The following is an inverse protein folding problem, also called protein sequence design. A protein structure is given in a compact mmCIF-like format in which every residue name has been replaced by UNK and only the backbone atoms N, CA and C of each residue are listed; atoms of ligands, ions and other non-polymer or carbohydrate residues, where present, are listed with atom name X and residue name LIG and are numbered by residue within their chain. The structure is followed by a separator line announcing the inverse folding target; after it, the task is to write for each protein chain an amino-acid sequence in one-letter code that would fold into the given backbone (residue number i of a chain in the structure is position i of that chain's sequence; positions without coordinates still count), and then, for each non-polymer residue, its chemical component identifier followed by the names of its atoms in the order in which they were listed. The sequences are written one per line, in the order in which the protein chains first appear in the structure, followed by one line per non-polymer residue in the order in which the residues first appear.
data_IF_214326246469
#
_entry.id   IF_214326246469
#
_cell.length_a   1.000
_cell.length_b   1.000
_cell.length_c   1.000
_cell.angle_alpha   90.00
_cell.angle_beta   90.00
_cell.angle_gamma   90.00
#
_symmetry.space_group_name_H-M   'P 1'
#
loop_
_entity.id
_entity.type
_entity.pdbx_description
1 polymer ?
#
# COMPACT_ATOMS: atom_id res chain seq x y z
N UNK A 1 13.64 15.63 -43.29
CA UNK A 1 13.44 13.69 -42.93
C UNK A 1 14.02 14.57 -40.88
N UNK A 2 14.72 15.14 -40.82
CA UNK A 2 15.22 15.60 -39.05
C UNK A 2 13.92 15.72 -38.49
N UNK A 3 12.69 16.54 -39.08
CA UNK A 3 11.68 17.13 -38.60
C UNK A 3 10.53 15.88 -37.85
N UNK A 4 10.59 15.15 -38.53
CA UNK A 4 9.44 13.82 -38.07
C UNK A 4 10.64 12.92 -37.30
N UNK A 5 11.53 13.49 -36.95
CA UNK A 5 12.52 12.21 -35.92
C UNK A 5 12.83 12.94 -34.32
N UNK A 6 12.58 14.42 -34.20
CA UNK A 6 12.33 15.28 -33.95
C UNK A 6 10.95 14.98 -32.83
N UNK A 7 9.75 15.18 -33.98
CA UNK A 7 8.48 14.88 -33.39
C UNK A 7 8.12 13.35 -32.97
N UNK A 8 8.98 12.52 -33.57
CA UNK A 8 8.98 11.17 -32.86
C UNK A 8 9.80 11.08 -31.44
N UNK A 9 10.77 12.09 -31.13
CA UNK A 9 10.72 11.78 -29.87
C UNK A 9 10.25 12.48 -28.72
N UNK A 10 9.49 13.28 -29.05
CA UNK A 10 9.17 14.28 -28.32
C UNK A 10 7.45 13.83 -28.25
N UNK A 11 6.92 13.02 -28.96
CA UNK A 11 5.79 12.53 -28.82
C UNK A 11 6.15 10.97 -27.99
N UNK A 12 6.96 10.53 -28.15
CA UNK A 12 7.03 9.11 -27.39
C UNK A 12 7.49 9.63 -26.01
N UNK A 13 8.52 10.26 -25.75
CA UNK A 13 8.54 11.01 -24.76
C UNK A 13 7.17 11.29 -23.78
N UNK A 14 6.40 12.09 -24.66
CA UNK A 14 4.73 12.46 -23.99
C UNK A 14 4.38 11.13 -23.83
N UNK A 15 4.13 10.10 -24.98
CA UNK A 15 3.66 8.47 -24.34
C UNK A 15 4.35 7.87 -23.46
N UNK A 16 5.34 7.80 -23.48
CA UNK A 16 6.54 7.36 -22.03
C UNK A 16 6.06 8.08 -20.61
N UNK A 17 5.71 9.75 -20.96
CA UNK A 17 5.33 10.37 -19.44
C UNK A 17 4.00 10.26 -19.29
N UNK A 18 2.37 10.41 -20.72
CA UNK A 18 1.15 10.19 -20.05
C UNK A 18 0.72 8.34 -20.56
N UNK A 19 1.52 7.66 -20.91
CA UNK A 19 1.20 6.09 -20.57
C UNK A 19 1.73 5.24 -20.33
N UNK A 20 3.45 5.61 -19.56
CA UNK A 20 4.85 4.52 -19.05
C UNK A 20 5.62 4.35 -20.21
N UNK A 21 6.86 3.92 -19.69
CA UNK A 21 8.11 3.26 -20.97
C UNK A 21 7.11 2.07 -21.52
N UNK A 22 6.39 1.21 -20.52
CA UNK A 22 5.59 0.20 -21.23
C UNK A 22 4.80 0.13 -22.06
N UNK A 23 4.18 1.00 -22.07
CA UNK A 23 2.98 1.54 -22.91
C UNK A 23 3.54 1.88 -24.12
N UNK A 24 4.89 2.36 -24.57
CA UNK A 24 5.06 2.80 -25.63
C UNK A 24 5.66 1.46 -26.61
N UNK A 25 6.45 0.77 -25.70
CA UNK A 25 6.99 -0.24 -26.44
C UNK A 25 5.82 -1.42 -26.80
N UNK A 26 4.62 -1.40 -25.94
CA UNK A 26 3.51 -1.91 -26.16
C UNK A 26 2.54 -1.69 -27.50
N UNK A 27 2.49 -0.65 -27.44
CA UNK A 27 2.16 0.14 -29.14
C UNK A 27 2.85 -0.28 -30.43
N UNK A 28 4.00 0.26 -29.97
CA UNK A 28 5.12 -0.07 -31.25
C UNK A 28 4.74 -1.71 -31.05
N UNK A 29 4.62 -2.90 -30.93
CA UNK A 29 4.78 -4.04 -30.88
C UNK A 29 3.32 -4.72 -31.05
N UNK A 30 2.23 -3.88 -31.20
CA UNK A 30 0.76 -4.01 -31.57
C UNK A 30 0.14 -3.67 -33.05
N UNK A 31 1.11 -3.17 -33.98
CA UNK A 31 1.06 -2.94 -35.66
C UNK A 31 0.15 -2.34 -35.63
N UNK A 32 -0.43 -1.32 -35.19
CA UNK A 32 -1.68 -0.23 -35.62
C UNK A 32 -3.06 -0.98 -34.81
N UNK A 33 -2.74 -2.08 -34.00
CA UNK A 33 -3.98 -2.93 -33.35
C UNK A 33 -4.05 -2.25 -32.19
N UNK A 34 -4.15 -0.82 -31.81
CA UNK A 34 -4.93 -0.51 -30.29
C UNK A 34 -6.39 -0.55 -30.38
N UNK A 35 -7.03 -1.20 -29.48
CA UNK A 35 -8.17 -1.77 -29.10
C UNK A 35 -8.65 -1.36 -27.68
N UNK A 36 -10.21 -1.46 -27.31
CA UNK A 36 -10.72 -1.56 -25.63
C UNK A 36 -10.37 -3.14 -25.56
N UNK A 37 -9.96 -3.50 -24.31
CA UNK A 37 -9.82 -4.93 -23.82
C UNK A 37 -8.96 -5.08 -23.03
N UNK A 38 -8.99 -6.04 -22.27
CA UNK A 38 -8.00 -6.74 -21.31
C UNK A 38 -8.09 -8.29 -21.58
N UNK A 39 -7.04 -8.68 -20.58
CA UNK A 39 -6.63 -10.20 -20.79
C UNK A 39 -6.47 -10.67 -19.14
N UNK A 40 -7.31 -11.64 -18.94
CA UNK A 40 -7.42 -11.91 -17.29
C UNK A 40 -5.75 -12.58 -17.21
N UNK A 41 -5.17 -11.83 -16.24
CA UNK A 41 -3.55 -12.34 -16.01
C UNK A 41 -3.39 -11.83 -14.48
N UNK A 42 -2.41 -13.15 -13.96
CA UNK A 42 -1.84 -12.63 -12.49
C UNK A 42 -1.47 -11.43 -12.45
N UNK A 43 -1.42 -10.49 -11.30
CA UNK A 43 -0.81 -9.26 -10.93
C UNK A 43 -0.44 -9.30 -9.34
N UNK A 44 0.03 -7.86 -9.60
CA UNK A 44 0.31 -7.62 -7.90
C UNK A 44 -0.10 -5.71 -7.98
N UNK A 45 -1.42 -5.83 -7.70
CA UNK A 45 -1.82 -4.69 -7.55
C UNK A 45 -1.44 -3.74 -6.63
N UNK A 46 -0.73 -2.09 -6.66
CA UNK A 46 -0.06 -1.29 -5.87
C UNK A 46 -1.30 0.04 -5.85
N UNK A 47 -1.55 0.08 -4.76
CA UNK A 47 -1.73 1.74 -4.55
C UNK A 47 -1.13 2.33 -3.40
N UNK A 48 -0.89 3.42 -3.62
CA UNK A 48 -0.18 4.43 -2.89
C UNK A 48 -0.84 5.59 -2.45
N UNK A 49 -0.73 6.25 -1.38
CA UNK A 49 -1.38 7.78 -1.11
C UNK A 49 -0.83 8.27 -0.15
N UNK A 50 -0.66 10.04 0.19
CA UNK A 50 0.38 10.55 1.05
C UNK A 50 -0.92 11.05 1.87
N UNK A 51 -1.21 10.61 3.11
CA UNK A 51 -1.64 10.87 3.98
C UNK A 51 -1.24 12.23 4.83
N UNK A 52 -2.39 12.81 5.94
CA UNK A 52 -2.01 14.00 6.38
C UNK A 52 -1.74 14.85 5.21
N UNK A 53 -1.42 14.98 4.29
CA UNK A 53 -1.04 16.01 2.98
C UNK A 53 -2.51 17.20 3.10
N UNK A 54 -3.77 16.55 2.70
CA UNK A 54 -4.93 16.95 2.63
C UNK A 54 -5.52 17.95 3.70
N UNK A 55 -5.01 17.14 4.77
CA UNK A 55 -5.71 17.57 6.52
C UNK A 55 -5.42 19.17 6.94
N UNK A 56 -3.90 19.25 6.64
CA UNK A 56 -2.54 20.14 6.66
C UNK A 56 -1.91 20.93 5.64
N UNK A 57 -3.00 20.74 4.52
CA UNK A 57 -2.79 21.78 3.26
C UNK A 57 -2.81 23.32 3.76
N UNK A 58 -3.71 23.75 4.35
CA UNK A 58 -4.02 25.13 4.76
C UNK A 58 -3.11 25.46 5.49
N UNK A 59 -2.12 25.07 6.31
CA UNK A 59 -0.85 25.20 7.35
C UNK A 59 0.32 25.30 6.33
N UNK A 60 0.61 24.80 5.80
CA UNK A 60 2.08 24.66 4.84
C UNK A 60 1.93 26.01 3.26
N UNK A 61 2.86 26.51 3.39
CA UNK A 61 2.70 27.59 2.00
C UNK A 61 2.33 26.80 0.82
N UNK A 62 1.78 27.52 0.10
CA UNK A 62 1.40 26.33 -1.35
C UNK A 62 2.36 26.13 -2.46
N UNK A 63 3.23 27.48 -2.21
CA UNK A 63 4.81 26.43 -2.92
C UNK A 63 5.64 25.53 -2.06
N UNK A 64 5.51 25.13 -0.90
CA UNK A 64 6.22 24.15 0.13
C UNK A 64 5.36 22.84 -0.18
N UNK A 65 4.46 22.57 -0.39
CA UNK A 65 3.47 21.57 -0.58
C UNK A 65 3.34 21.67 -1.82
N UNK A 66 3.08 22.08 -3.01
CA UNK A 66 3.77 22.18 -4.77
C UNK A 66 4.35 20.97 -4.63
N UNK A 67 5.74 21.63 -4.05
CA UNK A 67 7.15 20.98 -4.15
C UNK A 67 7.55 20.09 -3.14
N UNK A 68 7.42 19.55 -2.12
CA UNK A 68 7.11 18.38 -1.71
C UNK A 68 6.42 17.38 -2.43
N UNK A 69 5.37 17.82 -2.59
CA UNK A 69 4.30 16.70 -3.64
C UNK A 69 5.01 16.13 -4.61
N UNK A 70 5.62 17.29 -5.47
CA UNK A 70 6.37 16.87 -6.99
C UNK A 70 7.26 15.92 -6.27
N UNK A 71 8.61 16.47 -5.53
CA UNK A 71 9.45 15.14 -5.20
C UNK A 71 9.05 14.09 -4.64
N UNK A 72 8.36 13.90 -3.77
CA UNK A 72 7.02 12.53 -3.40
C UNK A 72 6.77 11.69 -4.70
N UNK A 73 6.24 12.49 -5.62
CA UNK A 73 5.36 11.32 -7.11
C UNK A 73 7.00 10.91 -7.81
N UNK A 74 7.97 11.89 -7.87
CA UNK A 74 8.76 11.46 -9.08
C UNK A 74 9.74 10.66 -8.30
N UNK A 75 9.69 10.67 -6.98
CA UNK A 75 10.72 9.73 -6.14
C UNK A 75 10.00 8.42 -6.37
N UNK A 76 8.31 8.53 -6.37
CA UNK A 76 7.83 6.88 -5.91
C UNK A 76 7.30 6.57 -7.08
N UNK A 77 7.00 7.36 -8.27
CA UNK A 77 7.53 6.73 -9.91
C UNK A 77 9.06 6.42 -10.32
N UNK A 78 9.82 6.91 -9.92
CA UNK A 78 11.01 6.27 -9.95
C UNK A 78 11.57 4.52 -9.42
N UNK A 79 10.90 4.51 -8.03
CA UNK A 79 10.98 3.42 -7.76
C UNK A 79 10.29 2.34 -8.17
N UNK A 80 9.01 2.78 -8.50
CA UNK A 80 8.03 2.01 -9.27
C UNK A 80 8.63 1.33 -10.75
N UNK A 81 9.15 2.36 -11.52
CA UNK A 81 9.66 1.70 -12.74
C UNK A 81 11.11 1.28 -12.77
N UNK A 82 12.00 1.64 -11.25
CA UNK A 82 12.82 0.49 -11.21
C UNK A 82 12.69 -0.53 -10.69
N UNK A 83 12.13 -0.93 -10.28
CA UNK A 83 11.30 -2.36 -10.43
C UNK A 83 9.97 -2.96 -11.04
N UNK A 84 10.41 -2.23 -12.66
CA UNK A 84 9.91 -2.45 -13.68
C UNK A 84 8.10 -2.78 -13.10
N UNK A 85 7.76 -1.86 -12.47
CA UNK A 85 5.98 -1.67 -12.54
C UNK A 85 5.77 -0.95 -13.16
N UNK A 86 4.60 -1.14 -13.76
CA UNK A 86 3.26 -0.36 -14.35
C UNK A 86 2.80 0.86 -13.68
N UNK A 87 3.37 1.86 -14.26
CA UNK A 87 2.59 2.96 -13.77
C UNK A 87 1.47 3.16 -14.38
N UNK A 88 -0.21 3.37 -13.80
CA UNK A 88 -1.44 3.22 -14.04
C UNK A 88 -1.80 4.87 -14.67
N UNK A 89 -1.86 5.28 -13.49
CA UNK A 89 -2.05 6.54 -13.04
C UNK A 89 -1.57 7.48 -11.75
N UNK A 90 -1.90 8.57 -12.13
CA UNK A 90 -1.93 9.49 -11.00
C UNK A 90 -3.10 10.36 -10.55
N UNK A 91 -3.32 10.12 -9.27
CA UNK A 91 -4.73 11.13 -9.08
C UNK A 91 -4.37 12.23 -8.00
N UNK A 92 -4.02 13.31 -8.07
CA UNK A 92 -3.50 14.18 -6.77
C UNK A 92 -2.18 13.41 -6.36
N UNK A 93 -2.30 12.81 -5.16
CA UNK A 93 -1.21 12.50 -4.11
C UNK A 93 -0.98 10.99 -3.95
N UNK A 94 -2.01 10.71 -4.99
CA UNK A 94 -2.52 8.49 -4.84
C UNK A 94 -1.47 8.56 -6.27
N UNK A 95 -1.32 7.45 -6.17
CA UNK A 95 -0.18 6.52 -7.27
C UNK A 95 -0.82 5.19 -7.71
N UNK A 96 -0.98 4.73 -8.67
CA UNK A 96 -1.91 3.54 -8.90
C UNK A 96 -0.81 2.85 -9.56
N UNK A 97 -0.47 1.69 -9.64
CA UNK A 97 0.68 0.70 -10.43
C UNK A 97 0.13 -0.63 -10.17
N UNK A 98 0.79 -1.71 -11.22
CA UNK A 98 0.87 -3.21 -10.85
C UNK A 98 2.22 -3.59 -11.85
N UNK A 99 2.21 -4.85 -10.83
CA UNK A 99 3.27 -5.44 -11.95
C UNK A 99 2.46 -7.08 -12.41
N UNK A 100 3.29 -7.71 -13.31
CA UNK A 100 2.69 -8.97 -14.05
C UNK A 100 2.56 -8.64 -15.55
N UNK A 101 2.33 -7.39 -15.50
CA UNK A 101 1.87 -6.65 -16.86
C UNK A 101 2.28 -5.01 -17.31
N UNK A 102 2.20 -4.35 -18.92
CA UNK A 102 2.29 -6.03 -19.86
C UNK A 102 3.09 -6.79 -20.26
N UNK A 103 4.54 -6.64 -19.91
CA UNK A 103 5.74 -8.25 -19.70
C UNK A 103 4.86 -8.93 -18.68
N UNK A 104 5.35 -10.60 -18.51
CA UNK A 104 5.00 -11.34 -17.89
C UNK A 104 6.44 -11.47 -16.85
N UNK A 105 5.86 -11.16 -15.51
CA UNK A 105 6.95 -11.38 -14.60
C UNK A 105 6.52 -12.49 -13.64
N UNK A 106 7.33 -13.30 -13.09
CA UNK A 106 7.10 -14.55 -12.27
C UNK A 106 7.13 -13.82 -11.02
N UNK A 107 8.03 -13.21 -10.69
CA UNK A 107 8.53 -12.16 -9.21
C UNK A 107 7.79 -10.82 -9.30
N UNK A 108 6.66 -10.78 -9.68
CA UNK A 108 5.82 -9.29 -9.71
C UNK A 108 5.39 -8.88 -8.64
N UNK A 109 5.21 -10.26 -7.60
CA UNK A 109 5.38 -9.68 -6.22
C UNK A 109 6.24 -9.21 -5.11
N UNK A 110 7.10 -9.73 -5.39
CA UNK A 110 8.27 -9.53 -4.90
C UNK A 110 9.10 -8.33 -5.32
N UNK A 111 8.99 -7.82 -6.57
CA UNK A 111 8.82 -6.49 -6.99
C UNK A 111 8.26 -5.50 -6.50
N UNK A 112 7.06 -5.45 -6.39
CA UNK A 112 6.11 -4.47 -5.61
C UNK A 112 6.53 -4.45 -4.22
N UNK A 113 6.86 -5.73 -3.31
CA UNK A 113 6.93 -5.52 -1.85
C UNK A 113 8.29 -5.37 -1.79
N UNK A 114 9.30 -5.40 -2.93
CA UNK A 114 10.76 -4.08 -3.02
C UNK A 114 10.50 -2.78 -2.88
N UNK A 115 9.25 -2.76 -3.70
CA UNK A 115 9.10 -1.40 -4.14
C UNK A 115 8.23 -0.49 -3.17
N UNK A 116 7.77 -1.31 -2.59
CA UNK A 116 6.85 -0.36 -1.08
C UNK A 116 7.61 -0.46 -0.13
N UNK A 117 8.60 -1.50 0.55
CA UNK A 117 9.75 -0.89 1.51
C UNK A 117 10.71 0.52 0.62
N UNK A 118 11.08 0.60 -0.38
CA UNK A 118 12.01 1.90 -0.57
C UNK A 118 11.28 2.74 -0.44
N UNK A 119 10.16 2.81 -1.40
CA UNK A 119 9.10 4.08 -1.23
C UNK A 119 8.85 4.68 -0.06
N UNK A 120 8.97 3.32 1.06
CA UNK A 120 8.86 4.50 2.67
C UNK A 120 10.40 4.68 2.80
N UNK A 121 11.22 4.00 2.83
CA UNK A 121 12.38 4.56 3.04
C UNK A 121 12.93 6.07 2.67
N UNK A 122 12.54 5.94 0.95
CA UNK A 122 13.31 7.04 0.40
C UNK A 122 12.22 8.36 0.92
N UNK A 123 11.12 8.17 0.98
CA UNK A 123 10.05 9.03 1.15
C UNK A 123 10.20 10.03 3.27
N UNK A 124 10.52 8.46 3.78
CA UNK A 124 11.01 9.32 5.12
C UNK A 124 12.33 9.93 5.42
N UNK A 125 13.15 9.98 4.48
CA UNK A 125 14.51 10.52 4.60
C UNK A 125 14.41 11.71 3.34
N UNK A 126 13.45 11.87 2.79
CA UNK A 126 12.94 12.69 1.68
C UNK A 126 12.35 14.00 2.98
N UNK A 127 11.32 13.34 3.71
CA UNK A 127 10.46 14.04 4.47
C UNK A 127 11.36 14.80 5.59
N UNK A 128 12.17 14.00 6.30
CA UNK A 128 13.15 14.71 7.14
C UNK A 128 13.97 15.62 6.37
N UNK A 129 14.57 15.81 5.58
CA UNK A 129 15.04 16.90 5.05
C UNK A 129 14.42 18.45 5.06
N UNK A 130 13.31 18.35 4.91
CA UNK A 130 12.39 19.56 4.70
C UNK A 130 12.46 20.15 6.36
N UNK A 131 12.64 19.71 7.36
CA UNK A 131 13.05 20.10 8.79
C UNK A 131 11.94 20.89 9.30
N UNK A 132 10.47 20.67 8.89
CA UNK A 132 9.12 21.53 8.94
C UNK A 132 8.26 20.37 9.63
N UNK A 133 7.63 21.10 10.64
CA UNK A 133 6.99 20.43 11.75
C UNK A 133 5.43 20.04 11.23
N UNK A 134 4.73 20.46 10.17
CA UNK A 134 3.44 19.85 9.23
C UNK A 134 3.95 18.60 8.51
N UNK A 135 4.81 18.73 7.75
CA UNK A 135 5.49 18.13 6.77
C UNK A 135 6.06 16.78 7.36
N UNK A 136 6.74 16.72 8.53
CA UNK A 136 7.19 15.70 9.24
C UNK A 136 5.65 14.67 9.85
N UNK A 137 4.77 15.18 9.85
CA UNK A 137 3.51 14.34 10.26
C UNK A 137 3.10 13.83 8.70
N UNK A 138 3.11 14.20 8.29
CA UNK A 138 2.79 13.22 6.22
C UNK A 138 3.65 11.73 6.62
N UNK A 139 2.60 10.77 6.00
CA UNK A 139 3.21 9.16 5.96
C UNK A 139 2.59 8.77 4.72
N UNK A 140 3.79 8.07 3.92
CA UNK A 140 2.93 7.47 2.82
C UNK A 140 2.34 5.45 3.53
N UNK A 141 1.00 5.78 2.71
CA UNK A 141 0.26 4.49 2.81
C UNK A 141 0.43 3.75 1.63
N UNK A 142 0.58 2.63 1.78
CA UNK A 142 0.55 1.47 0.67
C UNK A 142 -0.40 -0.02 0.96
N UNK A 143 -0.99 -0.01 -0.02
CA UNK A 143 -1.72 -1.46 -0.64
C UNK A 143 -1.55 -2.58 -1.26
N UNK A 144 -1.11 -3.76 -0.83
CA UNK A 144 -0.62 -4.83 -1.92
C UNK A 144 -1.45 -5.92 -1.91
N UNK A 145 -1.75 -6.35 -2.97
CA UNK A 145 -2.70 -7.56 -3.53
C UNK A 145 -2.78 -8.22 -4.71
N UNK A 146 -2.33 -9.36 -4.61
CA UNK A 146 -1.93 -10.32 -5.62
C UNK A 146 -3.09 -11.27 -6.04
N UNK A 147 -3.26 -11.62 -6.71
CA UNK A 147 -4.85 -12.37 -8.19
C UNK A 147 -4.74 -11.94 -9.48
N UNK A 148 -6.18 -12.64 -9.72
CA UNK A 148 -6.30 -12.57 -11.13
C UNK A 148 -6.67 -11.39 -11.32
N UNK A 149 -6.16 -10.41 -12.33
CA UNK A 149 -7.65 -9.23 -12.58
C UNK A 149 -7.75 -9.13 -14.20
N UNK A 150 -8.23 -8.32 -14.73
CA UNK A 150 -8.14 -8.07 -15.77
C UNK A 150 -7.37 -6.59 -16.74
N UNK A 151 -6.14 -7.09 -17.16
CA UNK A 151 -5.77 -6.03 -17.36
C UNK A 151 -5.65 -5.39 -19.41
N UNK A 152 -5.45 -4.21 -19.84
CA UNK A 152 -5.71 -3.92 -20.88
C UNK A 152 -6.40 -2.15 -21.02
N UNK A 153 -6.87 -2.09 -22.11
CA UNK A 153 -7.24 -0.43 -22.62
C UNK A 153 -8.64 -0.51 -22.18
N UNK A 154 -8.83 0.27 -20.82
CA UNK A 154 -10.42 0.51 -20.70
C UNK A 154 -10.61 2.10 -20.60
N UNK A 155 -11.53 2.45 -20.77
CA UNK A 155 -12.30 3.67 -21.03
C UNK A 155 -13.43 4.01 -22.19
N UNK A 156 -13.62 4.98 -22.44
CA UNK A 156 -14.17 5.15 -23.84
C UNK A 156 -13.36 5.05 -25.13
N UNK A 157 -14.38 5.23 -26.10
CA UNK A 157 -13.37 5.28 -27.87
C UNK A 157 -12.42 6.56 -27.63
N UNK A 158 -13.22 7.81 -26.41
CA UNK A 158 -12.24 9.35 -27.34
C UNK A 158 -11.48 9.05 -25.86
N UNK A 159 -11.12 8.52 -24.84
CA UNK A 159 -10.16 8.34 -23.92
C UNK A 159 -10.12 6.77 -23.51
N UNK A 160 -9.36 6.32 -23.36
CA UNK A 160 -8.69 4.97 -22.29
C UNK A 160 -7.34 5.01 -22.19
N UNK A 161 -7.24 4.55 -20.90
CA UNK A 161 -5.81 3.94 -19.83
C UNK A 161 -5.62 2.64 -20.26
N UNK A 162 -4.19 2.31 -20.47
CA UNK A 162 -3.78 0.97 -19.83
C UNK A 162 -3.88 0.58 -18.49
N UNK A 163 -4.79 -0.46 -17.82
CA UNK A 163 -5.09 -0.04 -16.44
C UNK A 163 -5.44 -1.20 -15.70
N UNK A 164 -5.69 -2.18 -14.82
CA UNK A 164 -5.86 -3.55 -14.31
C UNK A 164 -7.03 -3.35 -13.39
N UNK A 165 -8.50 -4.07 -13.78
CA UNK A 165 -9.65 -4.12 -13.14
C UNK A 165 -10.03 -5.52 -12.46
N UNK A 166 -10.53 -5.42 -11.35
CA UNK A 166 -10.96 -6.75 -10.66
C UNK A 166 -11.10 -6.44 -9.06
N UNK A 167 -11.46 -7.60 -8.65
CA UNK A 167 -11.88 -7.72 -6.65
C UNK A 167 -10.19 -7.55 -6.69
N UNK A 168 -9.16 -8.13 -7.35
CA UNK A 168 -7.76 -7.73 -6.89
C UNK A 168 -7.34 -6.25 -6.42
N UNK A 169 -7.88 -5.66 -7.86
CA UNK A 169 -7.06 -4.26 -7.64
C UNK A 169 -7.90 -3.70 -6.71
N UNK A 170 -9.43 -3.43 -6.45
CA UNK A 170 -10.25 -3.17 -5.61
C UNK A 170 -9.60 -3.23 -4.12
N UNK A 171 -9.45 -4.80 -3.62
CA UNK A 171 -9.14 -5.19 -2.10
C UNK A 171 -7.54 -4.54 -1.96
N UNK A 172 -6.63 -3.77 -2.80
CA UNK A 172 -5.19 -3.48 -2.77
C UNK A 172 -5.73 -1.79 -1.86
N UNK A 173 -6.68 -1.72 -3.38
CA UNK A 173 -7.31 -0.07 -3.15
C UNK A 173 -7.76 0.07 -1.70
N UNK A 174 -8.66 -0.49 -0.99
CA UNK A 174 -9.02 -0.74 -0.28
C UNK A 174 -8.40 -1.05 1.22
N UNK A 175 -7.06 -1.82 1.28
CA UNK A 175 -6.27 -1.82 2.51
C UNK A 175 -5.58 -1.03 2.61
N UNK A 176 -5.06 -0.51 1.45
CA UNK A 176 -4.08 0.64 1.54
C UNK A 176 -5.17 2.04 2.41
N UNK A 177 -5.94 1.87 2.18
CA UNK A 177 -7.29 3.70 3.03
C UNK A 177 -7.28 2.90 4.54
N UNK A 178 -6.79 1.65 5.07
CA UNK A 178 -6.60 1.66 6.41
C UNK A 178 -4.86 1.42 7.21
N UNK A 179 -3.95 1.64 6.27
CA UNK A 179 -3.16 2.01 6.68
C UNK A 179 -2.95 3.17 7.63
N UNK A 180 -3.72 4.05 7.61
CA UNK A 180 -3.45 5.52 8.54
C UNK A 180 -4.11 4.89 9.84
N UNK A 181 -5.18 4.42 9.77
CA UNK A 181 -5.83 3.60 11.05
C UNK A 181 -5.35 2.88 11.77
N UNK A 182 -4.08 1.90 11.23
CA UNK A 182 -3.10 1.67 12.14
C UNK A 182 -1.91 1.94 12.26
N UNK A 183 -1.67 3.21 11.66
CA UNK A 183 -0.43 3.89 12.04
C UNK A 183 0.70 3.07 11.53
N UNK A 184 0.56 2.32 10.09
CA UNK A 184 1.49 1.73 9.20
C UNK A 184 1.71 2.43 8.15
N UNK A 185 2.77 1.88 7.27
CA UNK A 185 3.02 2.42 5.83
C UNK A 185 2.48 1.00 4.97
N UNK A 186 2.65 0.09 5.04
CA UNK A 186 2.78 -0.96 3.94
C UNK A 186 1.83 -1.89 4.81
N UNK A 187 -0.03 -2.62 3.83
CA UNK A 187 -0.50 -3.26 4.15
C UNK A 187 -1.03 -4.38 3.13
N UNK A 188 -0.41 -5.42 3.34
CA UNK A 188 -0.32 -6.83 2.31
C UNK A 188 -1.66 -7.89 2.75
N UNK A 189 -2.52 -8.26 2.34
CA UNK A 189 -3.32 -9.51 2.13
C UNK A 189 -2.48 -10.54 2.23
N UNK A 190 -3.45 -11.67 3.04
CA UNK A 190 -2.77 -12.89 3.54
C UNK A 190 -2.79 -13.57 2.05
N UNK A 191 -3.07 -13.99 1.07
CA UNK A 191 -2.74 -13.94 -0.28
C UNK A 191 -1.61 -13.30 -0.90
N UNK A 192 -1.13 -12.53 -0.56
CA UNK A 192 0.34 -11.49 -1.17
C UNK A 192 1.17 -12.38 -0.01
N UNK A 193 1.07 -12.32 1.50
CA UNK A 193 1.72 -12.98 2.18
C UNK A 193 2.58 -13.88 2.42
N UNK A 194 1.20 -15.09 1.99
CA UNK A 194 2.20 -16.26 2.11
C UNK A 194 2.59 -16.42 0.66
N UNK A 195 3.08 -16.04 -0.30
CA UNK A 195 3.70 -16.33 -1.95
C UNK A 195 5.49 -15.84 -1.29
N UNK A 196 5.20 -14.84 -0.40
CA UNK A 196 6.64 -14.25 0.20
C UNK A 196 6.97 -14.36 1.46
N UNK A 197 6.84 -15.15 2.39
CA UNK A 197 6.45 -14.63 3.48
C UNK A 197 8.10 -15.33 4.34
N UNK A 198 8.92 -16.28 3.61
CA UNK A 198 10.42 -16.52 3.57
C UNK A 198 11.64 -15.50 3.25
N UNK A 199 10.85 -14.45 3.37
CA UNK A 199 11.68 -13.28 2.45
C UNK A 199 10.79 -12.00 2.84
N UNK A 200 10.11 -11.81 3.91
CA UNK A 200 9.49 -11.04 4.49
C UNK A 200 9.53 -10.86 5.87
N UNK A 201 9.68 -9.81 6.55
CA UNK A 201 9.75 -8.99 7.94
C UNK A 201 8.31 -8.50 7.93
N UNK A 202 7.44 -9.16 8.59
CA UNK A 202 5.69 -8.61 8.84
C UNK A 202 5.16 -8.60 10.30
N UNK A 203 4.53 -8.10 10.36
CA UNK A 203 3.55 -8.27 11.43
C UNK A 203 1.54 -8.40 11.26
N UNK A 204 1.67 -10.22 11.84
CA UNK A 204 0.14 -10.23 11.69
C UNK A 204 -0.90 -9.09 12.56
N UNK A 205 -1.13 -8.31 11.34
CA UNK A 205 -1.95 -7.11 12.09
C UNK A 205 -3.36 -7.07 12.56
N UNK A 206 -3.97 -7.59 11.96
CA UNK A 206 -5.40 -7.49 12.26
C UNK A 206 -6.53 -8.81 11.62
N UNK A 207 -7.65 -9.06 11.44
CA UNK A 207 -8.46 -9.83 10.40
C UNK A 207 -9.89 -8.70 10.66
N UNK A 208 -10.01 -8.39 9.31
CA UNK A 208 -11.07 -7.75 9.76
C UNK A 208 -12.31 -8.36 8.67
N UNK A 209 -13.80 -7.71 8.93
CA UNK A 209 -14.68 -7.93 8.32
C UNK A 209 -15.04 -6.84 7.51
N UNK A 210 -14.79 -6.09 6.25
CA UNK A 210 -15.28 -5.31 5.38
C UNK A 210 -17.04 -5.59 5.31
N UNK A 211 -17.94 -4.54 5.06
CA UNK A 211 -18.89 -4.71 4.87
C UNK A 211 -19.66 -5.50 3.78
N UNK A 212 -18.41 -5.16 2.88
CA UNK A 212 -18.57 -5.56 1.22
C UNK A 212 -17.97 -6.79 1.02
N UNK A 213 -17.71 -7.11 1.72
CA UNK A 213 -17.00 -8.69 1.77
C UNK A 213 -17.61 -9.79 2.52
N UNK A 214 -17.74 -11.09 1.85
CA UNK A 214 -18.46 -11.67 2.59
C UNK A 214 -17.27 -12.50 3.76
N UNK A 215 -15.99 -13.11 3.31
CA UNK A 215 -15.14 -13.42 3.79
C UNK A 215 -14.59 -12.54 4.40
N UNK A 216 -13.98 -12.42 6.16
CA UNK A 216 -12.98 -11.65 6.75
C UNK A 216 -11.94 -11.46 5.66
N UNK A 217 -10.61 -10.70 5.85
CA UNK A 217 -9.56 -10.27 5.26
C UNK A 217 -8.66 -10.06 6.85
N UNK A 218 -7.44 -10.88 6.40
CA UNK A 218 -6.27 -10.62 7.35
C UNK A 218 -5.08 -9.45 6.81
N UNK A 219 -4.94 -8.99 8.03
CA UNK A 219 -3.70 -8.34 6.69
C UNK A 219 -2.73 -8.73 7.60
N UNK A 220 -1.67 -7.94 6.89
CA UNK A 220 -0.21 -8.18 7.25
C UNK A 220 0.77 -7.08 7.18
N UNK A 221 1.23 -5.94 8.00
CA UNK A 221 1.89 -4.99 8.23
C UNK A 221 3.10 -5.80 7.06
N UNK A 222 3.70 -5.36 5.61
CA UNK A 222 5.17 -5.41 5.61
C UNK A 222 6.30 -4.53 6.14
N UNK A 223 7.34 -4.64 6.50
CA UNK A 223 8.29 -4.09 7.54
C UNK A 223 9.07 -4.05 6.30
N UNK A 224 9.98 -5.31 6.12
CA UNK A 224 10.94 -5.00 5.43
C UNK A 224 11.12 -6.54 4.69
N UNK A 225 11.55 -6.39 3.16
CA UNK A 225 12.12 -7.23 2.34
C UNK A 225 13.22 -7.88 1.98
N UNK A 226 13.86 -8.91 2.10
CA UNK A 226 15.12 -9.50 1.65
C UNK A 226 15.66 -8.58 2.75
N UNK A 227 15.80 -8.60 3.98
CA UNK A 227 16.36 -7.97 5.06
C UNK A 227 15.71 -8.66 6.27
N UNK A 228 16.85 -9.18 7.15
CA UNK A 228 16.79 -9.03 8.93
C UNK A 228 16.23 -7.73 9.52
N UNK A 229 14.79 -8.78 10.45
CA UNK A 229 14.51 -7.47 11.14
C UNK A 229 15.79 -7.01 12.26
N UNK A 230 16.11 -5.51 12.69
CA UNK A 230 16.87 -5.64 13.50
C UNK A 230 16.53 -5.47 14.89
N UNK A 231 17.21 -5.79 15.78
CA UNK A 231 16.61 -6.88 17.00
C UNK A 231 15.98 -5.99 17.72
N UNK A 232 15.46 -4.66 17.68
CA UNK A 232 14.68 -4.02 18.15
C UNK A 232 12.89 -4.10 17.63
N UNK A 233 13.09 -4.28 16.25
CA UNK A 233 11.69 -4.43 15.29
C UNK A 233 11.74 -6.37 15.73
N UNK A 234 12.65 -7.20 15.98
CA UNK A 234 12.34 -8.53 16.06
C UNK A 234 11.65 -8.78 17.58
N UNK A 235 12.36 -8.02 18.67
CA UNK A 235 11.85 -8.44 20.15
C UNK A 235 9.97 -7.74 19.57
N UNK A 236 10.05 -6.47 19.68
CA UNK A 236 8.20 -5.51 19.09
C UNK A 236 7.59 -6.75 18.34
N UNK A 237 8.34 -7.16 17.70
CA UNK A 237 7.19 -8.11 16.66
C UNK A 237 6.56 -9.55 17.59
N UNK A 238 7.68 -9.54 18.05
CA UNK A 238 7.22 -11.41 19.04
C UNK A 238 6.51 -10.73 19.98
N UNK A 239 7.01 -9.77 21.23
CA UNK A 239 5.99 -9.54 22.11
C UNK A 239 4.49 -8.79 20.81
N UNK A 240 4.18 -8.35 20.09
CA UNK A 240 3.05 -7.77 19.49
C UNK A 240 2.04 -9.24 18.62
N UNK A 241 3.29 -10.10 18.36
CA UNK A 241 2.56 -11.78 17.94
C UNK A 241 1.84 -12.48 19.40
N UNK A 242 2.43 -12.56 20.48
CA UNK A 242 2.74 -13.18 21.23
C UNK A 242 0.98 -12.79 21.87
N UNK A 243 0.62 -10.88 21.81
CA UNK A 243 -0.28 -10.42 22.26
C UNK A 243 -1.69 -10.40 21.44
N UNK A 244 -1.18 -10.72 20.08
CA UNK A 244 -2.64 -10.95 19.13
C UNK A 244 -3.04 -12.56 19.32
N UNK A 245 -1.74 -13.54 19.87
CA UNK A 245 -2.62 -15.00 19.57
C UNK A 245 -3.60 -14.89 21.26
N UNK A 246 -3.07 -14.25 22.21
CA UNK A 246 -4.12 -14.36 23.56
C UNK A 246 -5.27 -13.34 23.37
N UNK A 247 -5.00 -12.30 22.63
CA UNK A 247 -6.26 -11.91 22.04
C UNK A 247 -6.93 -12.42 21.21
N UNK A 248 -6.84 -12.79 20.61
CA UNK A 248 -7.92 -14.56 19.92
C UNK A 248 -8.26 -14.83 20.74
N UNK A 249 -7.50 -15.71 21.73
CA UNK A 249 -8.31 -16.43 22.80
C UNK A 249 -9.08 -16.30 23.84
N UNK A 250 -9.20 -14.52 24.00
CA UNK A 250 -10.19 -14.12 24.82
C UNK A 250 -9.11 -13.32 26.53
N UNK A 251 -7.86 -13.95 25.71
CA UNK A 251 -7.35 -13.40 27.45
C UNK A 251 -6.55 -12.01 27.45
N UNK A 252 -7.78 -11.03 27.42
CA UNK A 252 -7.41 -9.77 27.71
C UNK A 252 -5.98 -9.25 28.27
N UNK A 253 -6.28 -9.55 29.72
CA UNK A 253 -5.38 -8.87 30.27
C UNK A 253 -3.63 -9.46 30.17
N UNK A 254 -3.35 -10.59 29.83
CA UNK A 254 -2.13 -11.13 29.25
C UNK A 254 -1.81 -10.87 27.91
N UNK A 255 -2.94 -10.40 27.44
CA UNK A 255 -2.53 -10.07 25.31
C UNK A 255 -2.19 -8.33 26.05
N UNK A 256 -2.82 -7.44 26.90
CA UNK A 256 -2.50 -6.01 27.21
C UNK A 256 -0.83 -6.10 27.54
N UNK A 257 -0.57 -6.79 28.47
CA UNK A 257 0.85 -6.58 28.82
C UNK A 257 2.03 -7.39 28.14
N UNK A 258 1.38 -7.81 26.68
CA UNK A 258 2.24 -8.37 25.76
C UNK A 258 2.51 -6.83 24.83
N UNK A 259 1.22 -6.29 24.79
CA UNK A 259 1.30 -5.13 24.05
C UNK A 259 1.67 -3.98 25.04
N UNK A 260 1.56 -3.83 26.21
CA UNK A 260 2.79 -3.01 26.75
C UNK A 260 4.15 -2.79 26.57
N UNK A 261 4.53 -4.47 26.72
CA UNK A 261 6.45 -4.76 26.39
C UNK A 261 6.43 -4.02 24.90
N UNK A 262 5.35 -4.72 23.83
CA UNK A 262 5.73 -3.93 22.63
C UNK A 262 6.10 -2.45 22.85
N UNK A 263 5.31 -1.49 23.27
CA UNK A 263 5.52 0.07 23.60
C UNK A 263 6.37 0.21 24.63
N UNK A 264 7.57 -0.62 25.62
CA UNK A 264 8.48 -0.38 26.15
C UNK A 264 9.10 0.18 25.15
N UNK A 265 9.54 -0.96 23.94
CA UNK A 265 10.36 -0.94 22.70
C UNK A 265 9.84 0.24 21.99
N UNK A 266 8.61 0.39 21.30
CA UNK A 266 8.01 1.51 20.73
C UNK A 266 6.51 2.37 21.27
N UNK A 267 7.25 3.53 21.78
CA UNK A 267 6.21 3.99 22.66
C UNK A 267 5.27 4.84 22.04
N UNK A 268 5.78 4.97 20.44
CA UNK A 268 4.50 4.85 19.67
C UNK A 268 3.90 4.09 18.58
N UNK A 269 4.04 3.10 18.50
CA UNK A 269 3.46 1.94 17.65
C UNK A 269 1.50 1.83 18.34
N UNK A 270 1.58 2.18 16.71
CA UNK A 270 0.10 2.48 16.74
C UNK A 270 -0.75 1.02 16.45
N UNK A 271 -0.33 -0.11 15.93
CA UNK A 271 -1.21 -1.09 16.62
C UNK A 271 -0.95 -1.82 18.09
N UNK A 272 -0.18 -1.74 18.61
CA UNK A 272 0.26 -1.94 20.19
C UNK A 272 -0.79 -1.05 20.83
N UNK A 273 -1.22 0.11 20.90
CA UNK A 273 -1.62 1.28 21.48
C UNK A 273 -3.28 0.68 20.88
N UNK A 274 -3.74 0.47 19.83
CA UNK A 274 -5.06 0.10 19.44
C UNK A 274 -5.23 -1.16 19.85
N UNK A 275 -4.55 -2.40 20.01
CA UNK A 275 -4.86 -3.22 20.91
C UNK A 275 -4.87 -3.48 22.39
N UNK A 276 -4.14 -2.65 23.14
CA UNK A 276 -4.42 -2.22 24.39
C UNK A 276 -5.56 -1.62 24.24
N UNK A 277 -6.53 -0.42 23.35
CA UNK A 277 -7.66 -0.09 23.90
C UNK A 277 -8.84 -1.34 23.97
N UNK A 278 -8.32 -2.31 22.72
CA UNK A 278 -9.50 -3.53 22.03
C UNK A 278 -9.65 -4.00 23.28
N UNK A 279 -8.37 -4.33 24.30
CA UNK A 279 -8.32 -5.44 24.99
C UNK A 279 -9.23 -5.01 26.51
N UNK A 280 -9.16 -3.65 26.50
CA UNK A 280 -10.25 -2.85 27.59
C UNK A 280 -11.29 -2.88 26.81
N UNK A 281 -11.58 -2.62 25.83
CA UNK A 281 -13.11 -2.52 25.32
C UNK A 281 -13.60 -4.21 25.51
N UNK A 282 -13.30 -5.21 24.97
CA UNK A 282 -13.72 -6.26 24.63
C UNK A 282 -13.38 -6.96 26.43
N UNK A 283 -12.95 -6.39 27.12
CA UNK A 283 -13.08 -6.69 28.52
C UNK A 283 -14.44 -6.60 29.12
N UNK A 284 -14.63 -5.22 28.84
CA UNK A 284 -15.98 -4.66 28.82
C UNK A 284 -17.11 -5.26 28.45
N UNK A 285 -17.41 -5.53 27.33
CA UNK A 285 -18.51 -5.96 26.22
C UNK A 285 -17.80 -7.16 25.58
N UNK A 286 -17.19 -8.44 26.32
CA UNK A 286 -16.97 -9.80 25.47
C UNK A 286 -18.29 -9.75 23.97
N UNK A 287 -16.90 -10.12 23.30
CA UNK A 287 -17.52 -10.64 21.85
C UNK A 287 -18.43 -12.01 22.06
N UNK A 288 -18.95 -12.85 21.40
CA UNK A 288 -19.89 -14.50 21.94
C UNK A 288 -18.70 -15.30 21.40
N UNK A 289 -19.06 -16.62 22.08
CA UNK A 289 -18.38 -17.11 22.27
C UNK A 289 -17.69 -18.10 21.04
N UNK A 290 -18.04 -17.99 19.98
CA UNK A 290 -17.72 -18.43 18.41
C UNK A 290 -16.57 -17.21 17.91
N UNK A 291 -16.15 -16.77 18.57
CA UNK A 291 -16.12 -15.23 18.24
C UNK A 291 -14.22 -15.79 17.15
N UNK A 292 -14.05 -15.27 16.18
CA UNK A 292 -12.96 -15.97 15.71
C UNK A 292 -11.55 -15.28 15.99
N UNK A 293 -11.65 -13.84 16.37
CA UNK A 293 -10.60 -12.88 16.34
C UNK A 293 -11.28 -11.77 15.28
N UNK A 294 -11.89 -11.78 14.55
CA UNK A 294 -12.48 -10.77 13.57
C UNK A 294 -13.32 -9.62 14.29
N UNK A 295 -12.49 -8.62 13.91
CA UNK A 295 -13.13 -6.94 13.90
C UNK A 295 -13.69 -5.91 13.40
N UNK A 296 -14.69 -5.20 13.33
CA UNK A 296 -15.26 -5.22 12.50
C UNK A 296 -15.16 -3.57 12.13
N UNK A 297 -14.76 -3.45 10.76
CA UNK A 297 -14.38 -1.57 10.28
C UNK A 297 -14.45 -0.73 11.39
N UNK A 298 -16.08 -0.41 11.80
CA UNK A 298 -15.86 0.28 12.77
C UNK A 298 -14.84 0.79 14.49
N UNK A 299 -14.82 -0.86 14.77
CA UNK A 299 -14.09 -0.68 15.71
C UNK A 299 -12.81 -0.72 15.35
N UNK A 300 -12.48 -0.31 14.14
CA UNK A 300 -10.79 0.08 13.83
C UNK A 300 -11.05 1.72 13.52
N UNK A 301 -11.87 2.28 13.21
CA UNK A 301 -11.81 3.72 12.75
C UNK A 301 -12.20 4.43 14.01
N UNK A 302 -11.45 5.15 14.87
CA UNK A 302 -12.09 5.61 15.56
C UNK A 302 -12.25 7.43 14.73
N UNK A 303 -13.33 7.37 14.48
CA UNK A 303 -13.40 8.71 13.53
C UNK A 303 -15.21 8.41 13.43
N UNK A 304 -15.69 9.63 14.50
CA UNK A 304 -17.02 10.32 14.24
C UNK A 304 -17.72 11.06 13.57
N UNK A 305 -17.70 10.49 11.77
CA UNK A 305 -18.00 11.93 10.58
C UNK A 305 -17.93 11.19 9.35
N UNK A 306 -18.79 10.31 9.25
CA UNK A 306 -19.32 10.67 7.83
C UNK A 306 -20.88 10.77 8.07
#
# INVERSE_FOLDING_TARGET
MLSNLFKGKIFRRALELYAGPHVADFVDKMDGKVGLGGFDIQITAYFQNLYGFRIDLQKIPPQLSANFLQQYLDMSCEVVLLNKGTLDHLDGEKLKAFWGAPATQKDHLERAAATAVEVVRRFNLMRDQYNHSELSKFQVSIGLNSGRAIVGNFGSKYRFNYTALGETVQLAQRIQTLSPTYGVHVLMTEAAYQKIQDQSVVRDLDILRLPDLETPIRLYELIAFQQKPTESQDRLLTSFSLGVNLFRKRRWDEASDHFFDALKIDKNDTPAKLYVERCTGFKRNPPPPNWNGTVGIKSVTSNPSE
#
